data_IF_366020551548
#
_entry.id   IF_366020551548
#
_cell.length_a   1.000
_cell.length_b   1.000
_cell.length_c   1.000
_cell.angle_alpha   90.00
_cell.angle_beta   90.00
_cell.angle_gamma   90.00
#
_symmetry.space_group_name_H-M   'P 1'
#
loop_
_entity.id
_entity.type
_entity.pdbx_description
1 polymer ?
#
# COMPACT_ATOMS: atom_id res chain seq x y z
N UNK A 1 18.21 -13.60 12.60
CA UNK A 1 17.69 -12.62 11.10
C UNK A 1 17.63 -11.04 11.62
N UNK A 2 18.05 -10.69 13.27
CA UNK A 2 18.12 -9.36 13.66
C UNK A 2 19.19 -8.61 13.09
N UNK A 3 19.84 -9.22 12.62
CA UNK A 3 21.59 -8.38 12.07
C UNK A 3 21.48 -7.65 11.07
N UNK A 4 20.60 -7.67 10.28
CA UNK A 4 20.35 -6.76 9.58
C UNK A 4 19.38 -5.36 9.25
N UNK A 5 18.87 -5.96 10.54
CA UNK A 5 17.87 -4.78 10.59
C UNK A 5 18.41 -3.79 12.22
N UNK A 6 19.56 -4.38 12.95
CA UNK A 6 20.58 -3.74 13.84
C UNK A 6 21.21 -2.87 13.00
N UNK A 7 21.87 -3.37 12.44
CA UNK A 7 22.54 -1.93 11.20
C UNK A 7 22.23 -1.00 10.37
N UNK A 8 22.09 0.21 11.39
CA UNK A 8 21.85 1.34 11.00
C UNK A 8 22.11 2.23 9.29
N UNK A 9 21.07 2.04 8.54
CA UNK A 9 21.65 2.51 7.21
C UNK A 9 21.59 1.81 5.99
N UNK A 10 21.68 0.36 6.31
CA UNK A 10 21.19 -1.03 5.71
C UNK A 10 20.25 -0.90 4.99
N UNK A 11 19.03 -0.42 5.68
CA UNK A 11 17.94 -0.36 4.60
C UNK A 11 18.05 0.50 3.98
N UNK A 12 17.85 2.16 4.35
CA UNK A 12 18.24 3.02 3.33
C UNK A 12 19.31 2.70 2.06
N UNK A 13 20.35 2.34 2.35
CA UNK A 13 21.57 1.74 1.13
C UNK A 13 20.74 0.99 0.16
N UNK A 14 20.10 -0.19 0.77
CA UNK A 14 19.39 -1.26 -0.44
C UNK A 14 18.36 -0.15 -0.89
N UNK A 15 17.61 0.69 -0.11
CA UNK A 15 16.29 1.06 -0.84
C UNK A 15 17.07 1.95 -1.81
N UNK A 16 18.38 3.24 -1.65
CA UNK A 16 18.74 3.86 -2.92
C UNK A 16 19.66 2.74 -3.89
N UNK A 17 20.41 2.04 -3.58
CA UNK A 17 20.63 0.80 -4.72
C UNK A 17 19.11 0.60 -5.64
N UNK A 18 18.33 0.17 -5.54
CA UNK A 18 16.82 -0.35 -5.75
C UNK A 18 16.73 0.74 -7.34
N UNK A 19 17.11 1.85 -6.86
CA UNK A 19 16.56 3.19 -7.54
C UNK A 19 17.85 3.38 -9.01
N UNK A 20 18.66 3.31 -8.62
CA UNK A 20 20.16 3.88 -9.47
C UNK A 20 20.93 2.33 -10.00
N UNK A 21 21.00 1.31 -9.12
CA UNK A 21 21.55 0.20 -9.79
C UNK A 21 21.46 -0.74 -10.73
N UNK A 22 22.38 -1.55 -11.29
CA UNK A 22 22.14 -2.70 -12.68
C UNK A 22 21.18 -3.37 -12.22
N UNK A 23 20.19 -4.13 -12.85
CA UNK A 23 19.04 -4.75 -12.61
C UNK A 23 19.64 -6.10 -11.39
N UNK A 24 20.73 -6.46 -12.52
CA UNK A 24 21.41 -7.92 -11.17
C UNK A 24 21.73 -7.36 -9.98
N UNK A 25 22.13 -6.07 -9.47
CA UNK A 25 21.72 -5.60 -8.25
C UNK A 25 20.61 -5.33 -7.63
N UNK A 26 19.69 -4.87 -8.88
CA UNK A 26 18.41 -4.24 -7.92
C UNK A 26 17.71 -5.89 -7.82
N UNK A 27 17.64 -6.73 -8.83
CA UNK A 27 17.10 -8.10 -8.39
C UNK A 27 16.90 -8.66 -7.40
N UNK A 28 19.48 -8.92 -6.91
CA UNK A 28 19.56 -8.92 -5.39
C UNK A 28 19.28 -8.44 -4.16
N UNK A 29 18.77 -7.27 -4.41
CA UNK A 29 18.43 -5.88 -3.20
C UNK A 29 16.71 -6.25 -3.27
N UNK A 30 16.05 -6.46 -4.06
CA UNK A 30 14.45 -7.19 -4.02
C UNK A 30 14.21 -8.16 -3.16
N UNK A 31 15.01 -8.87 -4.07
CA UNK A 31 15.11 -10.40 -2.92
C UNK A 31 15.33 -10.50 -1.52
N UNK A 32 15.95 -9.43 -1.54
CA UNK A 32 16.71 -9.26 0.04
C UNK A 32 15.57 -8.69 1.01
N UNK A 33 15.03 -7.75 -0.08
CA UNK A 33 13.43 -6.95 0.57
C UNK A 33 12.79 -7.36 0.66
N UNK A 34 12.18 -8.50 0.33
CA UNK A 34 11.25 -9.37 0.13
C UNK A 34 11.11 -10.45 1.26
N UNK A 35 12.27 -11.06 1.46
CA UNK A 35 12.93 -11.93 2.55
C UNK A 35 12.49 -11.45 4.02
N UNK A 36 12.80 -9.92 4.24
CA UNK A 36 13.37 -9.17 4.99
C UNK A 36 11.53 -9.01 5.29
N UNK A 37 10.71 -8.40 4.55
CA UNK A 37 9.11 -8.46 4.62
C UNK A 37 8.76 -9.41 4.97
N UNK A 38 9.12 -10.71 4.59
CA UNK A 38 8.35 -12.00 5.10
C UNK A 38 8.40 -12.54 6.20
N UNK A 39 9.66 -11.87 6.82
CA UNK A 39 9.84 -12.63 8.25
C UNK A 39 9.96 -10.96 9.29
N UNK A 40 9.83 -10.01 8.78
CA UNK A 40 9.24 -9.03 9.84
C UNK A 40 8.08 -9.13 10.68
N UNK A 41 8.17 -8.51 11.77
CA UNK A 41 7.20 -8.55 12.77
C UNK A 41 6.28 -7.27 12.20
N UNK A 42 4.92 -7.21 12.55
CA UNK A 42 4.31 -6.23 12.46
C UNK A 42 4.80 -4.40 12.24
N UNK A 43 5.38 -4.21 13.80
CA UNK A 43 5.76 -2.54 14.08
C UNK A 43 7.01 -2.59 12.63
N UNK A 44 8.23 -3.81 12.24
CA UNK A 44 8.82 -3.98 11.61
C UNK A 44 8.60 -3.57 10.04
N UNK A 45 7.92 -4.38 9.74
CA UNK A 45 6.93 -4.20 8.60
C UNK A 45 6.34 -3.02 8.56
N UNK A 46 6.03 -2.48 9.29
CA UNK A 46 5.35 -0.35 9.28
C UNK A 46 6.43 0.22 8.91
N UNK A 47 7.98 -0.06 9.64
CA UNK A 47 8.54 0.84 9.45
C UNK A 47 9.22 0.35 8.03
N UNK A 48 9.33 -0.51 7.59
CA UNK A 48 9.89 -0.73 6.02
C UNK A 48 8.69 0.02 4.82
N UNK A 49 7.45 -0.23 5.21
CA UNK A 49 6.03 0.92 4.59
C UNK A 49 6.94 2.41 4.35
N UNK A 50 6.99 2.87 5.70
CA UNK A 50 7.74 3.90 5.64
C UNK A 50 8.85 4.28 5.14
N UNK A 51 9.35 3.61 4.75
CA UNK A 51 10.97 3.76 3.98
C UNK A 51 10.87 3.77 2.46
N UNK A 52 9.53 3.63 2.08
CA UNK A 52 9.40 3.38 0.79
C UNK A 52 9.57 2.66 -0.22
N UNK A 53 9.25 0.94 0.72
CA UNK A 53 10.43 0.04 -0.04
C UNK A 53 9.60 -0.57 -0.95
N UNK A 54 7.91 -0.34 -0.81
CA UNK A 54 6.68 -0.88 -1.63
C UNK A 54 6.93 0.00 -2.98
N UNK A 55 7.50 1.40 -3.36
CA UNK A 55 7.40 1.91 -4.46
C UNK A 55 8.47 1.61 -4.88
N UNK A 56 9.51 0.85 -4.16
CA UNK A 56 10.83 0.62 -4.93
C UNK A 56 10.57 -0.81 -5.43
N UNK A 57 9.82 -2.04 -5.14
CA UNK A 57 8.98 -3.28 -5.16
C UNK A 57 8.21 -2.46 -6.87
N UNK A 58 7.30 -2.01 -6.73
CA UNK A 58 6.15 -1.50 -7.94
C UNK A 58 7.18 -1.39 -8.77
N UNK A 59 8.08 -0.52 -8.82
CA UNK A 59 8.95 0.01 -10.12
C UNK A 59 9.92 -1.43 -10.46
N UNK A 60 10.43 -2.07 -9.64
CA UNK A 60 11.29 -3.10 -9.99
C UNK A 60 10.09 -4.07 -11.30
N UNK A 61 8.60 -4.60 -10.34
CA UNK A 61 7.75 -5.09 -11.19
C UNK A 61 7.20 -4.76 -12.59
N UNK A 62 7.49 -3.17 -12.91
CA UNK A 62 7.00 -2.65 -14.31
C UNK A 62 8.31 -2.59 -15.00
N UNK A 63 9.37 -2.30 -14.03
CA UNK A 63 10.72 -2.45 -15.31
C UNK A 63 11.61 -4.00 -16.02
N UNK A 64 10.76 -5.00 -14.60
CA UNK A 64 11.64 -5.60 -15.60
C UNK A 64 10.41 -6.99 -15.51
N UNK A 65 10.27 -8.10 -15.92
CA UNK A 65 9.48 -9.28 -16.63
C UNK A 65 10.59 -9.73 -16.01
N UNK A 66 10.48 -10.53 -15.07
CA UNK A 66 10.54 -12.01 -14.14
C UNK A 66 10.19 -12.81 -13.46
N UNK A 67 9.84 -13.62 -13.67
CA UNK A 67 8.53 -14.80 -13.22
C UNK A 67 8.63 -14.79 -11.55
N UNK A 68 10.06 -15.52 -11.73
CA UNK A 68 10.76 -15.59 -9.99
C UNK A 68 10.85 -14.70 -9.04
N UNK A 69 11.31 -13.18 -9.93
CA UNK A 69 10.80 -12.06 -8.71
C UNK A 69 9.64 -11.48 -8.90
N UNK A 70 8.74 -11.56 -9.56
CA UNK A 70 7.08 -11.81 -9.24
C UNK A 70 6.95 -11.92 -8.26
N UNK A 71 6.78 -13.31 -8.38
CA UNK A 71 6.55 -14.00 -7.37
C UNK A 71 7.26 -14.41 -5.71
N UNK A 72 8.13 -13.65 -5.55
CA UNK A 72 8.57 -13.74 -4.46
C UNK A 72 7.78 -11.93 -4.19
N UNK A 73 8.10 -11.43 -4.99
CA UNK A 73 7.46 -9.55 -4.66
C UNK A 73 5.96 -9.85 -4.38
N UNK A 74 5.01 -10.41 -5.01
CA UNK A 74 3.69 -10.64 -4.42
C UNK A 74 3.75 -11.60 -3.70
N UNK A 75 4.47 -12.45 -2.63
CA UNK A 75 4.81 -13.43 -1.13
C UNK A 75 4.78 -11.88 -0.40
N UNK A 76 5.92 -11.19 -0.56
CA UNK A 76 6.23 -9.96 0.40
C UNK A 76 5.04 -9.04 0.04
N UNK A 77 4.46 -8.90 -0.68
CA UNK A 77 3.01 -7.69 -0.89
C UNK A 77 2.22 -8.42 0.19
N UNK A 78 1.76 -9.94 0.33
CA UNK A 78 0.47 -10.81 0.77
C UNK A 78 1.39 -10.50 2.09
N UNK A 79 2.68 -10.70 2.45
CA UNK A 79 2.56 -10.95 3.88
C UNK A 79 2.55 -9.62 4.60
N UNK A 80 2.80 -8.55 3.81
CA UNK A 80 2.56 -6.91 4.59
C UNK A 80 1.14 -6.90 4.65
N UNK A 81 0.24 -7.34 3.89
CA UNK A 81 -1.46 -7.41 3.72
C UNK A 81 -1.79 -8.16 5.05
N UNK A 82 -1.78 -8.94 5.22
CA UNK A 82 -1.56 -9.92 6.64
C UNK A 82 -1.19 -9.29 7.91
N UNK A 83 0.05 -8.31 7.79
CA UNK A 83 0.47 -7.98 9.31
C UNK A 83 0.08 -6.68 9.58
N UNK A 84 -0.36 -5.46 8.27
CA UNK A 84 -1.10 -4.23 8.73
C UNK A 84 -2.44 -4.75 7.88
N UNK A 85 -3.45 -4.15 8.69
CA UNK A 85 -4.48 -4.11 8.61
C UNK A 85 -5.36 -3.11 7.45
N UNK A 86 -5.94 -1.67 7.63
CA UNK A 86 -6.35 -1.18 6.48
C UNK A 86 -5.26 -0.05 6.13
N UNK A 87 -4.34 0.02 7.44
CA UNK A 87 -3.03 0.82 6.88
C UNK A 87 -2.49 0.09 5.61
N UNK A 88 -2.36 -0.80 6.03
CA UNK A 88 -1.20 -1.85 4.89
C UNK A 88 -1.78 -1.73 3.32
N UNK A 89 -3.05 -1.67 3.27
CA UNK A 89 -4.17 -1.55 2.03
C UNK A 89 -3.88 -0.33 1.69
N UNK A 90 -3.90 0.75 2.19
CA UNK A 90 -3.86 1.84 1.64
C UNK A 90 -2.14 2.49 1.25
N UNK A 91 -0.93 1.74 2.00
CA UNK A 91 -0.12 1.52 1.61
C UNK A 91 0.63 1.17 0.42
N UNK A 92 -0.26 -0.23 0.51
CA UNK A 92 -0.06 -0.99 -0.99
C UNK A 92 -0.50 -0.45 -2.10
N UNK A 93 -1.98 0.55 -2.17
CA UNK A 93 -2.40 1.49 -3.40
C UNK A 93 -1.36 2.60 -3.40
N UNK A 94 -1.61 3.35 -2.43
CA UNK A 94 -0.50 4.55 -2.43
C UNK A 94 0.93 4.49 -3.39
N UNK A 95 1.57 3.06 -2.85
CA UNK A 95 2.80 3.03 -3.46
C UNK A 95 3.11 2.38 -4.71
N UNK A 96 1.44 2.31 -5.58
CA UNK A 96 1.26 2.11 -7.07
C UNK A 96 1.34 0.15 -6.88
N UNK A 97 1.88 -0.48 -5.82
CA UNK A 97 2.14 -2.34 -6.00
C UNK A 97 1.01 -2.32 -6.33
N UNK A 98 -0.47 -2.10 -5.87
CA UNK A 98 -1.83 -2.65 -6.43
C UNK A 98 -1.83 -2.45 -7.75
N UNK A 99 -1.26 -1.31 -8.04
CA UNK A 99 -1.67 -1.13 -9.77
C UNK A 99 -0.78 -2.00 -10.69
N UNK A 100 0.38 -2.47 -9.78
CA UNK A 100 1.07 -3.67 -10.51
C UNK A 100 0.81 -5.06 -10.26
N UNK A 101 0.05 -5.31 -8.80
CA UNK A 101 -0.61 -6.49 -8.80
C UNK A 101 -2.11 -6.86 -9.80
N UNK A 102 -2.77 -5.24 -10.20
CA UNK A 102 -3.96 -6.05 -11.05
C UNK A 102 -3.40 -6.38 -12.53
N UNK A 103 -1.93 -5.40 -12.85
CA UNK A 103 -1.29 -6.01 -14.46
C UNK A 103 -0.84 -7.94 -14.58
N UNK A 104 -0.63 -8.15 -13.14
CA UNK A 104 0.15 -9.51 -12.90
C UNK A 104 -1.16 -10.18 -12.88
N UNK A 105 -2.39 -10.24 -12.80
CA UNK A 105 -3.05 -10.50 -12.82
C UNK A 105 -3.52 -11.29 -14.41
N UNK A 106 -3.01 -10.38 -15.39
CA UNK A 106 -3.02 -10.74 -16.70
C UNK A 106 -1.70 -11.59 -16.89
N UNK A 107 -0.68 -11.56 -16.46
CA UNK A 107 0.97 -12.24 -16.76
C UNK A 107 0.79 -13.72 -17.23
N UNK A 108 1.39 -13.82 -18.54
CA UNK A 108 1.50 -14.98 -19.77
C UNK A 108 2.22 -15.85 -18.32
N UNK A 109 2.26 -16.16 -17.47
CA UNK A 109 3.40 -17.25 -16.58
C UNK A 109 1.73 -17.35 -15.60
N UNK A 110 1.52 -18.66 -15.47
CA UNK A 110 0.00 -18.88 -14.87
C UNK A 110 0.40 -18.42 -13.22
N UNK A 111 1.14 -18.96 -12.45
CA UNK A 111 1.41 -19.21 -11.70
C UNK A 111 1.84 -17.92 -10.42
N UNK A 112 2.28 -16.37 -11.68
CA UNK A 112 1.86 -15.17 -10.99
C UNK A 112 0.79 -14.43 -11.62
N UNK A 113 -0.01 -15.14 -12.19
CA UNK A 113 -1.27 -14.51 -12.52
C UNK A 113 -2.01 -14.66 -11.53
N UNK A 114 -2.11 -16.33 -11.30
CA UNK A 114 -2.78 -16.81 -10.34
C UNK A 114 -2.99 -16.02 -8.56
N UNK A 115 -1.20 -15.82 -8.28
CA UNK A 115 -0.48 -15.59 -7.26
C UNK A 115 -1.41 -14.21 -7.35
N UNK A 116 -1.78 -13.18 -8.08
CA UNK A 116 -1.91 -11.82 -8.15
C UNK A 116 -3.69 -11.96 -7.99
N UNK A 117 -3.81 -13.23 -8.35
CA UNK A 117 -5.21 -13.03 -8.21
C UNK A 117 -5.81 -13.40 -7.09
N UNK A 118 -4.93 -14.22 -6.45
CA UNK A 118 -5.36 -14.52 -5.19
C UNK A 118 -5.32 -13.11 -3.97
N UNK A 119 -4.34 -12.53 -4.42
CA UNK A 119 -3.98 -11.22 -3.69
C UNK A 119 -5.20 -10.23 -3.64
N UNK A 120 -5.49 -10.03 -4.87
CA UNK A 120 -7.11 -9.26 -5.79
C UNK A 120 -8.37 -9.58 -4.56
N UNK A 121 -8.32 -10.90 -4.73
CA UNK A 121 -9.65 -11.17 -4.57
C UNK A 121 -9.78 -11.42 -2.70
N UNK A 122 -8.48 -11.73 -2.29
CA UNK A 122 -8.39 -12.03 -0.91
C UNK A 122 -8.77 -10.45 -0.24
N UNK A 123 -7.97 -9.53 -0.20
CA UNK A 123 -7.77 -8.05 0.01
C UNK A 123 -8.55 -6.60 -0.64
N UNK A 124 -8.85 -7.17 -1.64
CA UNK A 124 -9.15 -5.59 -2.22
C UNK A 124 -10.77 -5.68 -2.81
N UNK A 125 -11.03 -7.28 -3.66
CA UNK A 125 -12.22 -7.70 -3.99
C UNK A 125 -13.46 -7.79 -3.40
N UNK A 126 -13.14 -7.86 -2.32
CA UNK A 126 -14.05 -7.39 -0.83
C UNK A 126 -14.21 -6.15 -0.26
N UNK A 127 -13.83 -5.42 -0.51
CA UNK A 127 -13.98 -3.91 -0.11
C UNK A 127 -15.10 -3.54 -0.77
N UNK A 128 -15.54 -3.29 -1.75
CA UNK A 128 -16.80 -2.30 -2.31
C UNK A 128 -18.21 -2.05 -1.85
N UNK A 129 -17.94 -2.70 -0.48
CA UNK A 129 -19.09 -2.76 0.69
C UNK A 129 -19.65 -2.12 1.61
N UNK A 130 -18.62 -1.66 2.66
CA UNK A 130 -18.37 -0.94 3.97
C UNK A 130 -18.08 -0.19 4.10
N UNK A 131 -16.76 0.53 3.15
CA UNK A 131 -16.45 1.98 4.04
C UNK A 131 -16.23 3.33 2.88
N UNK A 132 -17.26 3.37 1.69
CA UNK A 132 -17.93 4.84 1.95
C UNK A 132 -17.71 5.35 3.00
N UNK A 133 -17.06 6.40 3.36
CA UNK A 133 -17.75 7.22 4.33
C UNK A 133 -19.46 7.85 4.10
N UNK A 134 -20.15 7.50 4.76
CA UNK A 134 -21.81 7.26 4.39
C UNK A 134 -21.81 9.12 5.30
N UNK A 135 -20.77 9.90 5.83
CA UNK A 135 -20.84 10.83 6.67
C UNK A 135 -20.44 12.29 5.55
N UNK A 136 -19.94 12.03 4.38
CA UNK A 136 -19.92 12.78 2.98
C UNK A 136 -21.59 13.14 2.33
N UNK A 137 -22.81 13.05 3.05
CA UNK A 137 -23.46 13.64 2.51
C UNK A 137 -23.84 15.17 3.31
N UNK A 138 -24.05 15.95 2.22
CA UNK A 138 -24.11 17.58 2.79
C UNK A 138 -25.77 17.60 3.06
N UNK A 139 -26.12 18.31 4.15
CA UNK A 139 -27.40 18.35 4.77
C UNK A 139 -28.42 18.42 4.09
N UNK A 140 -29.79 17.99 4.30
CA UNK A 140 -31.11 18.33 3.67
C UNK A 140 -31.36 19.14 2.63
N UNK A 141 -31.55 18.53 1.43
CA UNK A 141 -32.74 18.97 0.86
C UNK A 141 -34.16 19.47 1.60
N UNK A 142 -34.61 20.25 1.43
CA UNK A 142 -35.94 20.98 1.69
C UNK A 142 -37.25 20.07 0.74
N UNK A 143 -37.71 19.26 0.70
CA UNK A 143 -38.98 18.80 -0.15
C UNK A 143 -39.66 19.70 -0.79
N UNK A 144 -39.97 21.08 0.30
CA UNK A 144 -40.88 22.00 -0.44
C UNK A 144 -40.59 23.06 -1.67
N UNK A 145 -39.15 23.26 -1.47
CA UNK A 145 -38.94 24.28 -2.39
C UNK A 145 -37.47 24.15 -3.39
N UNK A 146 -37.16 23.03 -3.41
CA UNK A 146 -35.68 22.54 -3.91
C UNK A 146 -34.86 23.05 -4.09
N UNK A 147 -34.51 23.89 -2.79
CA UNK A 147 -33.49 25.52 -2.92
C UNK A 147 -32.44 24.61 -1.29
N UNK A 148 -31.35 24.37 -1.69
CA UNK A 148 -29.82 23.96 -0.90
C UNK A 148 -30.02 25.31 0.40
N UNK A 149 -30.63 25.10 1.31
CA UNK A 149 -30.26 25.64 2.79
C UNK A 149 -29.11 25.31 3.30
N UNK A 150 -28.27 26.76 3.06
CA UNK A 150 -26.70 26.71 3.65
C UNK A 150 -26.89 27.07 5.54
N UNK A 151 -27.24 26.19 6.50
CA UNK A 151 -26.90 27.44 7.67
C UNK A 151 -26.03 27.73 8.05
N UNK A 152 -25.55 28.91 8.96
CA UNK A 152 -24.18 29.07 9.41
C UNK A 152 -24.08 28.67 10.66
N UNK A 153 -22.98 27.71 11.13
CA UNK A 153 -22.84 27.56 12.39
C UNK A 153 -23.06 28.48 13.80
N UNK A 154 -24.17 28.80 14.37
CA UNK A 154 -24.40 29.58 15.39
C UNK A 154 -24.30 29.47 16.59
N UNK A 155 -23.06 29.31 16.63
CA UNK A 155 -22.26 29.35 17.82
C UNK A 155 -22.27 30.80 18.70
N UNK A 156 -22.99 31.13 19.34
CA UNK A 156 -22.62 32.50 19.61
C UNK A 156 -21.48 32.58 20.74
N UNK A 157 -20.24 33.09 20.48
CA UNK A 157 -18.96 33.52 21.27
C UNK A 157 -19.82 34.06 22.57
N UNK A 158 -19.40 33.93 23.85
CA UNK A 158 -19.72 35.24 24.50
C UNK A 158 -18.71 35.63 25.69
N UNK A 159 -18.46 36.62 24.99
CA UNK A 159 -17.31 37.17 25.85
C UNK A 159 -17.75 38.29 26.70
N UNK A 160 -17.25 38.13 27.76
CA UNK A 160 -17.63 38.83 29.25
C UNK A 160 -17.35 40.26 29.44
N UNK A 161 -18.03 40.65 30.78
CA UNK A 161 -18.26 42.05 30.79
C UNK A 161 -19.18 43.27 31.12
N UNK A 162 -19.82 43.09 32.17
CA UNK A 162 -19.65 44.39 33.22
C UNK A 162 -20.65 44.27 33.72
#
# INVERSE_FOLDING_TARGET
MTAVLEAPGVVTSVVEQLTWAEYSVKREAGWAVCNLLVNANAVVAAELVRLDVLSSLSTLLDEYEDPSLELVILEAISAVLDKGHDEAKVAVEESGCLKCVENLCYAANEQVSAAASHIIDTWFDGVLDDDVDAELAPAAVDEATNTLAFQPATTPFQFGGQ
#
